data_IF_842731649335
#
_entry.id   IF_842731649335
#
_cell.length_a   1.000
_cell.length_b   1.000
_cell.length_c   1.000
_cell.angle_alpha   90.00
_cell.angle_beta   90.00
_cell.angle_gamma   90.00
#
_symmetry.space_group_name_H-M   'P 1'
#
loop_
_entity.id
_entity.type
_entity.pdbx_description
1 polymer ?
#
# COMPACT_ATOMS: atom_id res chain seq x y z
N UNK A 1 17.79 -0.53 -18.27
CA UNK A 1 18.32 -1.74 -17.98
C UNK A 1 20.24 -1.45 -18.14
N UNK A 2 20.41 -0.56 -18.89
CA UNK A 2 21.97 -0.36 -19.41
C UNK A 2 22.91 -0.52 -17.84
N UNK A 3 22.68 0.42 -16.83
CA UNK A 3 23.31 0.94 -15.86
C UNK A 3 23.16 -0.37 -14.73
N UNK A 4 22.22 -1.15 -15.22
CA UNK A 4 21.89 -2.06 -13.94
C UNK A 4 22.51 -3.41 -14.43
N UNK A 5 23.10 -3.28 -15.76
CA UNK A 5 23.99 -4.22 -16.34
C UNK A 5 25.13 -4.28 -16.45
N UNK A 6 25.55 -2.94 -16.13
CA UNK A 6 27.11 -3.08 -15.62
C UNK A 6 27.35 -2.33 -14.22
N UNK A 7 26.36 -3.28 -13.48
CA UNK A 7 26.42 -3.63 -11.69
C UNK A 7 26.17 -2.17 -11.23
N UNK A 8 25.84 -1.25 -11.31
CA UNK A 8 25.57 0.28 -10.31
C UNK A 8 24.42 0.14 -10.64
N UNK A 9 24.74 0.99 -8.91
CA UNK A 9 23.05 1.07 -8.08
C UNK A 9 22.80 2.63 -8.82
N UNK A 10 21.40 2.21 -9.04
CA UNK A 10 20.33 3.16 -9.74
C UNK A 10 19.71 3.74 -8.48
N UNK A 11 20.00 5.44 -8.51
CA UNK A 11 18.81 6.16 -7.69
C UNK A 11 17.97 7.00 -8.59
N UNK A 12 16.71 6.75 -8.04
CA UNK A 12 15.51 6.98 -8.87
C UNK A 12 14.99 8.50 -8.04
N UNK A 13 14.56 9.24 -8.49
CA UNK A 13 13.61 10.24 -7.42
C UNK A 13 12.35 9.87 -7.77
N UNK A 14 12.12 9.45 -6.41
CA UNK A 14 10.39 9.05 -6.26
C UNK A 14 9.29 10.50 -6.24
N UNK A 15 8.15 9.78 -6.37
CA UNK A 15 6.90 10.88 -5.96
C UNK A 15 6.53 12.14 -7.53
N UNK A 16 7.61 12.02 -8.16
CA UNK A 16 7.94 12.96 -9.49
C UNK A 16 7.73 12.38 -10.62
N UNK A 17 7.09 13.09 -11.81
CA UNK A 17 6.97 12.31 -12.75
C UNK A 17 6.88 13.32 -14.23
N UNK A 18 6.86 13.07 -15.61
CA UNK A 18 6.67 14.08 -16.47
C UNK A 18 5.56 13.83 -17.60
N UNK A 19 4.53 14.74 -18.01
CA UNK A 19 3.43 14.70 -18.85
C UNK A 19 4.17 14.73 -20.35
N UNK A 20 3.17 14.73 -21.28
CA UNK A 20 3.75 14.75 -22.67
C UNK A 20 4.39 15.80 -23.24
N UNK A 21 4.24 17.10 -22.43
CA UNK A 21 4.60 18.53 -22.57
C UNK A 21 6.11 19.00 -21.97
N UNK A 22 6.45 17.38 -21.49
CA UNK A 22 7.76 18.07 -20.56
C UNK A 22 7.25 18.52 -18.53
N UNK A 23 6.25 18.70 -18.96
CA UNK A 23 5.56 19.62 -17.43
C UNK A 23 6.27 18.57 -16.23
N UNK A 24 6.88 19.10 -15.02
CA UNK A 24 7.00 18.41 -13.86
C UNK A 24 5.16 18.15 -13.34
N UNK A 25 5.56 16.65 -12.93
CA UNK A 25 4.10 16.40 -12.23
C UNK A 25 4.62 15.75 -11.04
N UNK A 26 3.30 15.75 -10.23
CA UNK A 26 3.47 15.13 -8.79
C UNK A 26 2.80 13.99 -8.45
N UNK A 27 2.86 12.69 -7.93
CA UNK A 27 1.90 11.52 -8.32
C UNK A 27 1.06 11.99 -6.80
N UNK A 28 1.22 12.76 -6.20
CA UNK A 28 0.08 13.18 -4.68
C UNK A 28 0.49 12.21 -3.92
N UNK A 29 -0.08 12.37 -2.58
CA UNK A 29 -0.29 11.25 -0.95
C UNK A 29 0.32 9.75 -1.77
N UNK A 30 1.42 8.97 -1.45
CA UNK A 30 1.89 7.62 -1.45
C UNK A 30 2.67 7.24 -3.12
N UNK A 31 2.63 8.67 -3.52
CA UNK A 31 3.72 9.04 -4.67
C UNK A 31 5.07 8.37 -4.77
N UNK A 32 5.43 8.31 -3.82
CA UNK A 32 7.13 7.56 -3.68
C UNK A 32 7.21 6.12 -3.63
N UNK A 33 5.90 5.51 -2.61
CA UNK A 33 5.73 4.09 -3.17
C UNK A 33 5.62 3.95 -4.29
N UNK A 34 4.44 4.39 -4.47
CA UNK A 34 3.82 4.26 -6.35
C UNK A 34 4.67 4.00 -7.11
N UNK A 35 6.19 4.93 -7.09
CA UNK A 35 6.81 5.01 -8.26
C UNK A 35 7.95 4.04 -7.92
N UNK A 36 8.37 3.43 -6.54
CA UNK A 36 8.85 2.33 -6.48
C UNK A 36 8.18 0.96 -7.07
N UNK A 37 6.92 1.13 -7.02
CA UNK A 37 6.06 -0.54 -7.28
C UNK A 37 6.09 -0.38 -8.69
N UNK A 38 6.15 1.03 -9.60
CA UNK A 38 6.06 1.20 -11.08
C UNK A 38 7.19 0.68 -11.82
N UNK A 39 8.92 1.22 -10.67
CA UNK A 39 9.62 0.90 -10.78
C UNK A 39 10.07 -0.99 -11.05
N UNK A 40 9.49 -1.58 -9.73
CA UNK A 40 9.77 -3.18 -9.75
C UNK A 40 8.92 -3.50 -11.01
N UNK A 41 7.74 -2.96 -11.32
CA UNK A 41 6.59 -3.94 -12.22
C UNK A 41 7.47 -3.69 -13.54
N UNK A 42 7.83 -2.80 -13.93
CA UNK A 42 8.79 -2.74 -14.82
C UNK A 42 9.88 -3.15 -15.11
N UNK A 43 10.88 -3.25 -14.05
CA UNK A 43 11.76 -4.06 -14.45
C UNK A 43 11.99 -5.21 -13.62
N UNK A 44 10.93 -5.62 -13.72
CA UNK A 44 10.59 -7.25 -13.51
C UNK A 44 11.24 -7.98 -12.34
N UNK A 45 11.42 -6.78 -11.19
CA UNK A 45 12.16 -7.15 -10.25
C UNK A 45 11.33 -8.36 -9.39
N UNK A 46 12.17 -8.90 -8.10
CA UNK A 46 11.43 -10.30 -7.23
C UNK A 46 10.56 -10.00 -6.43
N UNK A 47 10.74 -8.49 -5.62
CA UNK A 47 10.15 -7.68 -4.62
C UNK A 47 10.32 -6.13 -4.87
N UNK A 48 9.32 -5.74 -4.46
CA UNK A 48 9.59 -4.42 -3.91
C UNK A 48 9.48 -4.04 -2.78
N UNK A 49 10.91 -3.54 -2.08
CA UNK A 49 10.91 -2.96 -0.51
C UNK A 49 10.91 -1.79 -0.22
N UNK A 50 9.59 -1.70 1.18
CA UNK A 50 9.24 -0.29 1.87
C UNK A 50 10.17 0.01 2.76
N UNK A 51 10.90 0.78 2.81
CA UNK A 51 11.49 0.91 4.03
C UNK A 51 11.27 2.29 4.86
N UNK A 52 10.46 1.66 6.10
CA UNK A 52 10.15 2.84 6.95
C UNK A 52 10.05 3.11 8.75
N UNK A 53 9.29 3.92 9.49
CA UNK A 53 10.13 3.74 10.41
C UNK A 53 9.20 2.83 11.37
N UNK A 54 8.28 2.65 11.02
CA UNK A 54 7.56 1.05 11.84
C UNK A 54 7.94 -0.54 11.06
N UNK A 55 7.99 -1.68 12.28
CA UNK A 55 8.46 -3.08 11.80
C UNK A 55 8.02 -3.54 10.84
N UNK A 56 6.30 -2.83 10.30
CA UNK A 56 5.66 -3.79 9.19
C UNK A 56 4.21 -3.71 9.65
N UNK A 57 3.24 -4.35 9.11
CA UNK A 57 1.72 -3.83 9.17
C UNK A 57 2.13 -5.38 10.41
N UNK A 58 0.94 -4.31 11.14
CA UNK A 58 0.83 -5.07 12.78
C UNK A 58 -0.62 -5.08 12.43
N UNK A 59 -1.02 -6.34 13.35
CA UNK A 59 -2.64 -6.43 12.97
C UNK A 59 -3.87 -5.97 13.94
N UNK A 60 -3.31 -5.02 14.40
CA UNK A 60 -3.88 -3.35 14.74
C UNK A 60 -2.57 -2.53 15.16
N UNK A 61 -3.50 -1.44 15.90
CA UNK A 61 -2.32 -0.57 16.55
C UNK A 61 -2.08 -0.83 17.89
N UNK A 62 -0.74 -0.73 17.46
CA UNK A 62 -0.21 -1.43 18.75
C UNK A 62 -0.50 0.05 20.54
N UNK A 63 -0.55 1.29 19.88
CA UNK A 63 -0.92 1.96 20.79
C UNK A 63 -2.25 1.87 21.71
N UNK A 64 -3.20 1.30 20.98
CA UNK A 64 -4.75 0.97 21.31
C UNK A 64 -4.46 -0.84 21.86
N UNK A 65 -3.47 -1.72 21.41
CA UNK A 65 -3.74 -3.05 21.75
C UNK A 65 -2.50 -3.45 21.90
N UNK A 66 -1.49 -3.68 23.53
CA UNK A 66 -0.32 -4.17 23.47
C UNK A 66 -0.04 -5.45 22.82
N UNK A 67 -0.65 -6.15 22.48
CA UNK A 67 -0.68 -7.62 22.05
C UNK A 67 -0.77 -7.14 20.57
N UNK A 68 -0.82 -6.42 19.77
CA UNK A 68 -0.94 -6.35 18.28
C UNK A 68 0.45 -7.32 18.14
N UNK A 69 0.46 -7.72 16.74
CA UNK A 69 1.28 -8.51 16.32
C UNK A 69 1.67 -8.24 14.69
N UNK A 70 3.21 -8.19 14.65
CA UNK A 70 3.51 -8.68 13.01
C UNK A 70 3.02 -9.40 12.57
N UNK A 71 2.54 -8.82 11.56
CA UNK A 71 2.21 -10.01 10.06
C UNK A 71 3.00 -10.79 9.42
N UNK A 72 3.76 -11.63 9.82
CA UNK A 72 4.87 -11.81 8.29
C UNK A 72 4.28 -11.67 6.47
N UNK A 73 2.95 -11.92 6.63
CA UNK A 73 2.35 -11.97 5.45
C UNK A 73 0.75 -11.51 4.91
N UNK A 74 0.54 -11.18 4.42
CA UNK A 74 -0.73 -10.44 4.13
C UNK A 74 -0.95 -10.34 2.65
N UNK A 75 -2.32 -10.40 2.07
CA UNK A 75 -3.04 -10.31 0.64
C UNK A 75 -2.52 -8.98 0.10
N UNK A 76 -2.89 -8.62 -0.89
CA UNK A 76 -3.02 -7.66 -1.34
C UNK A 76 -4.25 -7.02 -0.84
N UNK A 77 -5.42 -7.71 -0.89
CA UNK A 77 -6.21 -7.17 -0.66
C UNK A 77 -6.94 -6.95 0.44
N UNK A 78 -6.56 -7.85 1.55
CA UNK A 78 -6.47 -7.63 3.06
C UNK A 78 -5.93 -6.37 3.54
N UNK A 79 -4.60 -6.03 2.53
CA UNK A 79 -3.67 -4.79 3.32
C UNK A 79 -4.27 -3.58 2.64
N UNK A 80 -5.23 -3.88 1.17
CA UNK A 80 -6.24 -2.87 0.99
C UNK A 80 -7.31 -2.38 1.31
N UNK A 81 -7.99 -3.40 2.24
CA UNK A 81 -8.71 -3.22 3.23
C UNK A 81 -8.45 -2.21 4.46
N UNK A 82 -7.54 -2.67 4.94
CA UNK A 82 -6.98 -2.29 6.25
C UNK A 82 -6.29 -0.88 5.86
N UNK A 83 -5.78 -0.20 4.75
CA UNK A 83 -4.94 0.72 4.47
C UNK A 83 -6.50 1.77 4.01
N UNK A 84 -7.39 1.51 3.25
CA UNK A 84 -8.52 2.14 3.51
C UNK A 84 -9.30 2.12 4.82
N UNK A 85 -9.51 1.43 5.20
CA UNK A 85 -9.74 1.70 7.32
C UNK A 85 -8.97 2.28 7.64
N UNK A 86 -7.95 2.94 7.55
CA UNK A 86 -6.49 3.94 8.05
C UNK A 86 -5.75 3.23 8.66
N UNK A 87 -5.37 2.32 8.25
CA UNK A 87 -4.34 1.64 8.90
C UNK A 87 -2.90 2.54 7.86
N UNK A 88 -2.09 3.26 8.15
CA UNK A 88 -1.25 3.98 7.92
C UNK A 88 0.23 3.78 7.32
N UNK A 89 0.69 2.65 7.06
CA UNK A 89 1.56 1.76 6.77
C UNK A 89 2.30 1.86 5.33
N UNK A 90 1.28 1.82 4.93
CA UNK A 90 1.22 2.21 2.86
C UNK A 90 0.14 2.54 2.75
N UNK A 91 0.37 3.37 1.35
CA UNK A 91 -0.45 4.27 0.62
C UNK A 91 -1.49 3.11 -0.17
N UNK A 92 -2.93 3.19 0.00
CA UNK A 92 -3.49 2.07 -0.90
C UNK A 92 -3.58 2.38 -2.64
N UNK A 93 -3.09 3.19 -3.08
CA UNK A 93 -2.43 3.82 -4.49
C UNK A 93 -1.73 2.87 -4.76
N UNK A 94 -0.21 2.42 -4.30
CA UNK A 94 0.59 2.05 -4.07
C UNK A 94 0.73 0.55 -3.95
N UNK A 95 0.01 0.05 -3.47
CA UNK A 95 -0.78 -1.69 -2.62
C UNK A 95 -1.75 -2.18 -4.36
N UNK A 96 -2.54 -1.02 -4.74
CA UNK A 96 -3.73 -1.49 -5.83
C UNK A 96 -2.16 -1.55 -6.85
N UNK A 97 -1.58 -0.46 -6.91
CA UNK A 97 -0.79 -0.52 -8.20
C UNK A 97 0.07 -2.44 -8.36
N UNK A 98 0.52 -2.51 -6.92
CA UNK A 98 1.23 -3.44 -6.95
C UNK A 98 0.54 -4.78 -6.88
N UNK A 99 -0.86 -5.04 -6.42
CA UNK A 99 -1.98 -6.00 -7.13
C UNK A 99 -1.76 -6.07 -8.63
N UNK A 100 -2.27 -5.02 -9.13
CA UNK A 100 -2.38 -4.83 -10.62
C UNK A 100 -1.35 -5.62 -11.26
N UNK A 101 0.00 -5.30 -11.15
CA UNK A 101 0.91 -5.84 -11.68
C UNK A 101 1.75 -6.89 -10.97
N UNK A 102 1.16 -7.70 -10.16
CA UNK A 102 1.91 -8.26 -9.09
C UNK A 102 3.03 -8.70 -8.64
N UNK A 103 3.28 -7.12 -8.33
CA UNK A 103 4.83 -7.00 -7.74
C UNK A 103 4.68 -7.10 -6.52
N UNK A 104 5.28 -8.88 -5.88
CA UNK A 104 5.21 -8.76 -4.20
C UNK A 104 6.32 -7.47 -3.56
N UNK A 105 5.24 -6.48 -2.20
CA UNK A 105 6.02 -5.95 -1.66
C UNK A 105 6.10 -5.83 0.08
N UNK A 106 7.63 -5.89 0.23
CA UNK A 106 7.77 -5.78 1.50
C UNK A 106 7.74 -4.67 2.34
N UNK A 107 7.16 -4.48 3.43
CA UNK A 107 7.08 -3.57 4.44
C UNK A 107 7.90 -3.90 5.44
N UNK A 108 9.38 -2.80 5.50
CA UNK A 108 10.35 -3.14 6.50
C UNK A 108 10.98 -2.54 7.32
N UNK A 109 11.58 -2.13 8.56
CA UNK A 109 12.22 -1.22 9.32
C UNK A 109 12.93 -0.62 8.56
N UNK A 110 13.47 1.07 8.74
CA UNK A 110 14.77 1.35 7.82
C UNK A 110 15.85 1.20 8.58
N UNK A 111 15.52 1.11 10.12
CA UNK A 111 16.97 0.39 11.39
C UNK A 111 16.65 -0.57 11.34
N UNK A 112 17.22 -1.44 11.94
CA UNK A 112 17.45 -3.13 12.00
C UNK A 112 16.97 -3.96 11.27
N UNK A 113 17.16 -5.20 11.83
CA UNK A 113 17.41 -6.55 11.06
C UNK A 113 15.71 -7.30 10.40
N UNK A 114 14.74 -6.42 11.08
CA UNK A 114 13.45 -7.15 10.87
C UNK A 114 12.79 -7.61 9.48
N UNK A 115 12.47 -8.25 8.96
CA UNK A 115 11.74 -9.11 8.04
C UNK A 115 11.02 -8.79 7.51
N UNK A 116 9.88 -7.81 8.45
CA UNK A 116 8.54 -7.33 8.07
C UNK A 116 7.95 -7.61 7.28
N UNK A 117 6.81 -7.48 7.10
CA UNK A 117 5.46 -8.25 6.09
C UNK A 117 5.53 -7.89 4.45
N UNK A 118 5.45 -9.40 4.31
CA UNK A 118 5.94 -9.54 2.85
C UNK A 118 3.99 -9.45 1.97
N UNK A 119 3.64 -8.06 1.39
CA UNK A 119 2.27 -8.01 1.05
C UNK A 119 2.36 -8.53 -0.58
N UNK A 120 1.65 -9.69 -0.94
CA UNK A 120 1.36 -10.54 -1.57
C UNK A 120 0.22 -11.62 -2.29
N UNK A 121 0.20 -11.95 -3.46
CA UNK A 121 -1.21 -13.29 -3.50
C UNK A 121 -0.53 -14.43 -2.62
N UNK A 122 -1.75 -14.26 -1.70
CA UNK A 122 -1.47 -15.06 -0.37
C UNK A 122 -2.23 -16.32 -1.19
N UNK A 123 -1.92 -17.45 -1.33
CA UNK A 123 -2.63 -18.63 -1.81
C UNK A 123 -2.85 -19.96 -0.96
N UNK A 124 -1.99 -19.38 0.65
CA UNK A 124 -2.27 -20.51 1.43
C UNK A 124 -3.16 -19.45 2.41
N UNK A 125 -4.39 -19.71 2.54
CA UNK A 125 -5.77 -19.74 3.27
C UNK A 125 -5.41 -20.56 5.13
N UNK A 126 -4.25 -20.03 5.49
CA UNK A 126 -4.02 -20.74 7.12
C UNK A 126 -4.34 -20.05 7.75
N UNK A 127 -5.32 -20.42 8.11
CA UNK A 127 -6.49 -20.36 9.65
C UNK A 127 -6.85 -19.09 10.39
N UNK A 128 -6.82 -17.96 9.86
CA UNK A 128 -7.55 -17.12 10.36
C UNK A 128 -8.74 -16.20 9.58
N UNK A 129 -9.85 -16.29 10.21
CA UNK A 129 -10.85 -15.83 9.81
C UNK A 129 -10.87 -14.23 9.75
N UNK A 130 -10.07 -13.44 10.31
CA UNK A 130 -9.57 -12.22 10.60
C UNK A 130 -8.19 -12.03 10.77
N UNK A 131 -7.58 -10.92 9.73
CA UNK A 131 -6.20 -11.01 9.86
C UNK A 131 -6.03 -9.20 10.00
N UNK A 132 -6.63 -8.00 10.23
CA UNK A 132 -6.76 -7.57 11.28
C UNK A 132 -7.27 -6.52 11.60
N UNK A 133 -7.62 -5.70 12.56
CA UNK A 133 -8.55 -4.48 12.88
C UNK A 133 -7.67 -3.20 12.76
N UNK A 134 -8.85 -2.60 11.68
CA UNK A 134 -8.70 -0.70 11.68
C UNK A 134 -9.48 -0.04 11.89
N UNK A 135 -8.84 1.17 12.40
CA UNK A 135 -9.87 2.01 13.47
C UNK A 135 -9.63 3.82 12.84
N UNK A 136 -10.73 3.49 12.35
CA UNK A 136 -11.00 5.47 11.58
C UNK A 136 -11.85 6.30 12.93
N UNK A 137 -10.98 7.54 12.98
CA UNK A 137 -11.47 8.49 14.51
C UNK A 137 -11.77 9.68 13.48
N UNK A 138 -11.39 10.40 12.71
CA UNK A 138 -12.29 11.65 12.08
C UNK A 138 -13.06 11.32 11.12
N UNK A 139 -13.85 10.67 11.32
CA UNK A 139 -15.02 10.41 10.17
C UNK A 139 -16.77 11.58 10.43
N UNK A 140 -16.95 11.80 9.94
CA UNK A 140 -18.37 12.16 10.31
C UNK A 140 -19.62 11.08 9.41
N UNK A 141 -20.34 10.91 9.96
CA UNK A 141 -21.50 10.10 9.36
C UNK A 141 -22.68 11.37 8.55
N UNK A 142 -22.84 11.03 7.63
CA UNK A 142 -24.47 12.01 6.79
C UNK A 142 -25.07 11.45 6.57
N UNK A 143 -26.10 11.58 6.85
CA UNK A 143 -27.75 10.99 6.82
C UNK A 143 -28.65 11.74 6.10
N UNK A 144 -29.33 10.83 4.46
CA UNK A 144 -30.46 11.99 3.81
C UNK A 144 -31.62 10.74 4.49
N UNK A 145 -32.44 11.36 5.26
CA UNK A 145 -33.91 10.77 5.62
C UNK A 145 -34.95 11.45 5.09
N UNK A 146 -36.24 10.57 4.05
CA UNK A 146 -37.21 10.73 3.54
C UNK A 146 -36.99 11.21 2.28
N UNK A 147 -35.85 11.08 2.01
CA UNK A 147 -35.75 10.80 0.71
C UNK A 147 -37.37 9.90 -0.07
N UNK A 148 -37.97 10.56 -1.34
CA UNK A 148 -38.56 9.85 -2.19
C UNK A 148 -37.63 8.76 -2.95
N UNK A 149 -38.34 7.24 -2.77
CA UNK A 149 -38.15 6.45 -3.78
C UNK A 149 -38.81 6.32 -4.98
N UNK A 150 -37.85 6.92 -5.51
CA UNK A 150 -38.34 7.29 -7.37
C UNK A 150 -37.11 7.68 -7.98
N UNK A 151 -36.72 6.95 -8.99
CA UNK A 151 -35.78 7.33 -10.15
C UNK A 151 -35.61 8.77 -10.53
N UNK A 152 -34.58 9.82 -10.24
CA UNK A 152 -34.30 11.03 -10.58
C UNK A 152 -35.02 10.81 -12.38
N UNK A 153 -35.99 11.54 -12.47
CA UNK A 153 -36.18 12.04 -14.02
C UNK A 153 -35.54 13.02 -14.28
N UNK A 154 -34.47 13.19 -15.41
CA UNK A 154 -33.95 14.47 -15.44
C UNK A 154 -34.78 15.12 -16.96
N UNK A 155 -35.52 16.42 -16.55
CA UNK A 155 -35.59 17.26 -17.50
C UNK A 155 -34.44 18.07 -18.60
#
# INVERSE_FOLDING_TARGET
MRLLKAGRIVIAAGFQGIDDDRNITTLGRGGSDTTATALAAVLQADECQIYTDVDGVLSTDPRLVESARLLRRISYDEMLELASLGAGVMHSRSIEFAKKYRVPVRVRPAHGDGEGTLIADVTDHTSSLVTGLAVVREEARVGLVGLPDRPRRDE
#
